data_IF_355898670549
#
_entry.id   IF_355898670549
#
_cell.length_a   1.000
_cell.length_b   1.000
_cell.length_c   1.000
_cell.angle_alpha   90.00
_cell.angle_beta   90.00
_cell.angle_gamma   90.00
#
_symmetry.space_group_name_H-M   'P 1'
#
loop_
_entity.id
_entity.type
_entity.pdbx_description
1 polymer ?
#
# COMPACT_ATOMS: atom_id res chain seq x y z
N UNK A 1 6.53 3.37 -10.39
CA UNK A 1 6.51 3.51 -8.66
C UNK A 1 5.58 5.07 -8.37
N UNK A 2 4.63 4.14 -7.11
CA UNK A 2 3.61 5.16 -6.04
C UNK A 2 4.68 5.79 -5.22
N UNK A 3 4.38 7.00 -4.86
CA UNK A 3 5.26 7.60 -4.10
C UNK A 3 4.48 8.91 -3.57
N UNK A 4 3.10 9.06 -2.88
CA UNK A 4 2.64 9.70 -2.19
C UNK A 4 2.67 10.10 -1.10
N UNK A 5 3.18 9.15 -0.03
CA UNK A 5 3.57 9.21 1.45
C UNK A 5 4.92 9.88 1.64
N UNK A 6 6.00 9.88 0.79
CA UNK A 6 7.01 11.13 0.88
C UNK A 6 7.17 12.31 -0.40
N UNK A 7 7.75 11.72 -1.32
CA UNK A 7 7.61 12.65 -2.56
C UNK A 7 6.45 13.38 -3.09
N UNK A 8 5.57 12.85 -2.89
CA UNK A 8 4.23 13.05 -3.68
C UNK A 8 3.34 14.53 -2.20
N UNK A 9 3.86 14.13 -0.67
CA UNK A 9 3.86 14.86 0.33
C UNK A 9 4.10 15.88 0.11
N UNK A 10 5.95 16.11 0.38
CA UNK A 10 6.46 16.78 0.20
C UNK A 10 6.42 17.92 -1.03
N UNK A 11 6.20 17.57 -2.25
CA UNK A 11 5.39 18.26 -3.55
C UNK A 11 4.61 18.85 -3.32
N UNK A 12 3.40 18.20 -2.44
CA UNK A 12 1.72 18.71 -2.55
C UNK A 12 1.95 20.00 -1.35
N UNK A 13 2.66 19.88 0.04
CA UNK A 13 2.88 20.68 0.90
C UNK A 13 3.56 22.04 0.17
N UNK A 14 4.85 22.15 -0.77
CA UNK A 14 5.73 23.02 -1.52
C UNK A 14 4.54 23.67 -1.89
N UNK A 15 3.98 22.80 -2.94
CA UNK A 15 2.69 23.65 -3.82
C UNK A 15 1.66 24.04 -2.99
N UNK A 16 0.97 23.87 -1.92
CA UNK A 16 0.52 24.70 -0.75
C UNK A 16 0.91 25.78 -0.01
N UNK A 17 2.20 25.76 0.40
CA UNK A 17 3.15 27.12 0.49
C UNK A 17 3.56 28.12 -0.23
N UNK A 18 3.67 27.56 -1.43
CA UNK A 18 3.86 28.85 -2.11
C UNK A 18 2.33 29.34 -3.12
N UNK A 19 1.20 28.73 -2.99
CA UNK A 19 0.25 29.16 -3.14
C UNK A 19 -0.46 30.10 -2.18
N UNK A 20 -0.12 29.71 -0.80
CA UNK A 20 -0.91 30.53 0.22
C UNK A 20 0.05 32.09 0.18
N UNK A 21 1.29 32.21 -0.32
CA UNK A 21 1.71 33.24 -0.38
C UNK A 21 1.44 34.25 -1.92
N UNK A 22 1.31 33.43 -2.50
CA UNK A 22 0.18 33.90 -4.32
C UNK A 22 -1.23 34.51 -4.03
N UNK A 23 -1.71 33.76 -2.92
CA UNK A 23 -3.53 34.03 -2.71
C UNK A 23 -3.92 35.58 -2.79
N UNK A 24 -4.82 35.38 -3.61
CA UNK A 24 -5.32 36.60 -3.97
C UNK A 24 -4.51 37.67 -5.26
N UNK A 25 -3.41 37.31 -5.40
CA UNK A 25 -2.37 37.89 -6.18
C UNK A 25 -2.56 37.53 -7.77
N UNK A 26 -2.44 38.01 -8.72
CA UNK A 26 -1.96 37.49 -9.91
C UNK A 26 -1.42 36.26 -10.80
N UNK A 27 -0.64 35.71 -9.47
CA UNK A 27 0.52 34.47 -9.32
C UNK A 27 -0.31 33.33 -8.42
N UNK A 28 -1.80 33.48 -8.44
CA UNK A 28 -2.63 32.68 -7.42
C UNK A 28 -2.59 30.93 -8.47
N UNK A 29 -2.73 29.69 -8.33
CA UNK A 29 -3.44 28.64 -9.25
C UNK A 29 -4.66 29.30 -10.09
N UNK A 30 -4.84 28.89 -11.02
CA UNK A 30 -5.99 28.78 -12.07
C UNK A 30 -6.88 27.78 -11.25
N UNK A 31 -8.31 27.50 -11.67
CA UNK A 31 -9.44 26.68 -11.40
C UNK A 31 -8.39 25.29 -11.14
N UNK A 32 -7.90 24.77 -12.53
CA UNK A 32 -7.61 23.64 -12.99
C UNK A 32 -6.50 23.40 -12.38
N UNK A 33 -5.40 24.05 -11.67
CA UNK A 33 -4.42 24.33 -10.60
C UNK A 33 -4.81 23.29 -9.37
N UNK A 34 -5.97 24.42 -8.63
CA UNK A 34 -6.28 23.95 -7.53
C UNK A 34 -7.01 23.12 -7.58
N UNK A 35 -8.16 22.49 -8.59
CA UNK A 35 -8.37 21.00 -9.04
C UNK A 35 -7.67 19.84 -8.82
N UNK A 36 -6.63 20.08 -9.79
CA UNK A 36 -5.29 19.08 -9.33
C UNK A 36 -5.12 18.47 -7.53
N UNK A 37 -4.65 19.93 -7.42
CA UNK A 37 -4.04 19.78 -5.75
C UNK A 37 -5.09 18.65 -4.84
N UNK A 38 -6.74 19.39 -5.05
CA UNK A 38 -8.04 18.51 -4.29
C UNK A 38 -7.58 17.53 -5.01
N UNK A 39 -7.76 17.07 -5.76
CA UNK A 39 -7.93 15.51 -6.66
C UNK A 39 -6.67 14.89 -6.48
N UNK A 40 -5.52 15.29 -6.10
CA UNK A 40 -3.87 14.51 -5.45
C UNK A 40 -4.42 14.15 -3.66
N UNK A 41 -4.79 15.48 -3.00
CA UNK A 41 -5.11 15.52 -1.36
C UNK A 41 -6.15 14.25 -1.48
N UNK A 42 -7.31 14.55 -2.01
CA UNK A 42 -8.47 13.37 -2.32
C UNK A 42 -7.92 11.86 -2.90
N UNK A 43 -7.03 11.68 -3.78
CA UNK A 43 -6.83 10.66 -3.49
C UNK A 43 -5.66 10.14 -2.87
N UNK A 44 -4.95 11.05 -1.99
CA UNK A 44 -4.02 10.69 -0.95
C UNK A 44 -4.71 10.31 0.28
N UNK A 45 -5.64 10.69 0.43
CA UNK A 45 -5.94 10.31 1.94
C UNK A 45 -6.32 8.64 1.66
N UNK A 46 -6.96 8.10 0.50
CA UNK A 46 -6.78 6.63 0.49
C UNK A 46 -5.56 5.60 0.77
N UNK A 47 -4.83 6.21 0.82
CA UNK A 47 -3.49 5.86 1.04
C UNK A 47 -2.88 5.95 2.56
N UNK A 48 -3.40 6.03 3.48
CA UNK A 48 -3.50 6.61 4.75
C UNK A 48 -4.40 6.04 5.39
N UNK A 49 -3.69 4.91 6.45
CA UNK A 49 -4.36 3.97 7.61
C UNK A 49 -3.99 4.88 8.79
N UNK A 50 -5.03 4.67 10.22
CA UNK A 50 -4.49 4.51 11.46
C UNK A 50 -4.50 4.03 12.38
N UNK A 51 -3.44 4.23 13.44
CA UNK A 51 -3.60 3.49 14.29
C UNK A 51 -3.69 3.90 15.82
N UNK A 52 -5.27 4.07 16.06
CA UNK A 52 -5.59 4.57 17.11
C UNK A 52 -5.43 4.06 18.32
N UNK A 53 -4.74 3.35 18.49
CA UNK A 53 -3.80 3.11 20.10
C UNK A 53 -2.31 4.25 20.19
N UNK A 54 -1.76 4.09 19.15
CA UNK A 54 -1.05 5.69 18.76
C UNK A 54 -1.10 7.13 18.42
N UNK A 55 -2.74 6.76 18.44
CA UNK A 55 -3.71 8.38 18.21
C UNK A 55 -2.92 9.09 16.83
N UNK A 56 -2.26 8.24 15.94
CA UNK A 56 -1.49 8.60 14.77
C UNK A 56 -1.88 8.13 13.40
N UNK A 57 -2.42 8.89 12.34
CA UNK A 57 -2.10 8.62 10.56
C UNK A 57 -1.27 8.25 10.46
N UNK A 58 -0.98 6.68 9.28
CA UNK A 58 0.49 6.73 8.61
C UNK A 58 0.14 6.22 7.55
N UNK A 59 0.84 6.63 6.53
CA UNK A 59 1.03 6.05 5.10
C UNK A 59 0.74 4.36 4.98
N UNK A 60 0.32 3.99 4.30
CA UNK A 60 -0.20 2.76 3.82
C UNK A 60 2.07 2.65 3.12
N UNK A 61 3.07 1.24 3.43
CA UNK A 61 3.57 1.11 3.32
C UNK A 61 4.04 1.00 1.79
N UNK A 62 2.97 0.75 0.87
CA UNK A 62 3.51 0.67 -0.73
C UNK A 62 3.67 2.45 -1.12
N UNK A 63 3.56 3.04 -0.63
CA UNK A 63 3.14 4.34 -0.81
C UNK A 63 4.57 5.28 -0.43
N UNK A 64 5.21 4.64 0.17
CA UNK A 64 6.75 5.15 0.94
C UNK A 64 7.87 4.14 0.52
N UNK A 65 8.05 4.07 -0.63
CA UNK A 65 8.75 2.99 -1.41
C UNK A 65 10.24 2.82 -0.66
N UNK A 66 11.60 3.68 -0.23
CA UNK A 66 12.75 3.14 0.47
C UNK A 66 12.43 3.42 1.20
N UNK A 67 11.23 4.53 2.44
CA UNK A 67 10.99 4.77 3.33
C UNK A 67 10.31 3.54 4.59
N UNK A 68 10.58 2.40 3.70
CA UNK A 68 9.77 1.39 4.52
C UNK A 68 10.77 0.74 5.34
N UNK A 69 12.14 0.96 4.74
CA UNK A 69 12.65 0.36 5.87
C UNK A 69 13.55 1.13 7.14
N UNK A 70 12.68 2.55 7.42
CA UNK A 70 13.04 3.24 8.10
C UNK A 70 12.04 2.41 9.70
N UNK A 71 13.06 2.92 10.69
CA UNK A 71 12.28 2.66 11.88
C UNK A 71 11.31 3.70 12.50
N UNK A 72 9.94 3.53 12.97
CA UNK A 72 9.14 4.91 13.36
C UNK A 72 9.89 5.30 14.65
N UNK A 73 10.63 5.27 14.91
CA UNK A 73 11.57 6.21 16.18
C UNK A 73 12.75 7.24 14.69
N UNK A 74 12.53 6.90 13.26
CA UNK A 74 13.46 7.83 12.94
C UNK A 74 12.68 8.84 12.07
N UNK A 75 11.36 9.25 12.28
CA UNK A 75 10.78 10.25 12.25
C UNK A 75 11.02 10.22 10.84
N UNK A 76 10.83 9.31 10.32
CA UNK A 76 10.58 9.42 8.89
C UNK A 76 9.32 9.15 8.42
N UNK A 77 8.83 8.83 6.61
CA UNK A 77 7.80 8.51 6.10
C UNK A 77 6.79 7.20 6.99
N UNK A 78 7.97 6.61 7.38
CA UNK A 78 7.12 5.25 7.61
C UNK A 78 6.31 5.35 9.41
N UNK A 79 7.17 6.69 9.64
CA UNK A 79 6.76 7.26 11.44
C UNK A 79 4.85 7.93 11.19
N UNK A 80 4.62 7.90 10.44
CA UNK A 80 3.09 8.61 10.58
C UNK A 80 2.82 9.95 9.04
N UNK A 81 1.97 10.22 8.62
CA UNK A 81 1.70 11.45 8.10
C UNK A 81 2.33 12.71 8.50
N UNK A 82 2.80 13.00 9.28
CA UNK A 82 2.72 14.60 10.34
C UNK A 82 2.38 15.28 10.42
N UNK A 83 0.90 14.95 10.59
CA UNK A 83 -0.02 15.39 10.98
C UNK A 83 -0.72 16.44 9.48
N UNK A 84 -1.71 16.97 9.49
CA UNK A 84 -2.31 17.83 8.48
C UNK A 84 -2.24 19.64 8.45
N UNK A 85 -0.91 19.21 6.93
CA UNK A 85 -0.40 20.46 7.17
C UNK A 85 -1.52 22.23 6.92
N UNK A 86 -1.37 23.10 7.67
CA UNK A 86 -2.23 23.86 8.30
C UNK A 86 -2.59 24.59 7.11
N UNK A 87 -1.36 24.52 6.23
CA UNK A 87 -1.44 25.24 5.04
C UNK A 87 -3.10 24.65 3.91
N UNK A 88 -3.78 23.86 4.00
CA UNK A 88 -4.40 22.70 3.38
C UNK A 88 -6.02 23.50 3.79
N UNK A 89 -5.94 23.85 5.10
CA UNK A 89 -7.17 24.51 5.51
C UNK A 89 -7.26 25.69 5.47
N UNK A 90 -6.10 26.88 5.14
CA UNK A 90 -6.81 28.12 4.69
C UNK A 90 -6.95 27.92 3.45
N UNK A 91 -6.12 27.22 2.20
CA UNK A 91 -6.37 27.20 1.05
C UNK A 91 -7.74 26.59 0.46
N UNK A 92 -7.82 25.33 1.09
CA UNK A 92 -9.07 25.00 1.18
C UNK A 92 -10.23 25.92 1.26
N UNK A 93 -10.58 26.46 2.13
CA UNK A 93 -11.42 27.75 2.35
C UNK A 93 -11.08 28.66 1.16
N UNK A 94 -9.89 29.10 1.32
CA UNK A 94 -9.88 30.54 0.40
C UNK A 94 -10.31 30.04 -1.03
N UNK A 95 -10.02 28.67 -1.63
CA UNK A 95 -10.21 28.37 -2.74
C UNK A 95 -11.81 27.75 -2.60
N UNK A 96 -12.30 27.70 -1.97
CA UNK A 96 -13.43 26.56 -1.91
C UNK A 96 -13.85 25.61 -2.84
N UNK A 97 -12.55 24.35 -2.13
CA UNK A 97 -12.02 23.57 -3.21
C UNK A 97 -12.51 22.04 -2.06
N UNK A 98 -13.21 21.73 -2.05
CA UNK A 98 -13.76 20.60 -1.35
C UNK A 98 -13.27 19.20 -0.79
N UNK A 99 -12.86 18.68 -1.76
CA UNK A 99 -11.53 17.66 -1.36
C UNK A 99 -10.23 17.91 -0.64
N UNK A 100 -10.17 19.52 -0.94
CA UNK A 100 -8.94 19.64 0.38
C UNK A 100 -9.65 19.89 1.60
N UNK A 101 -10.86 21.06 1.28
CA UNK A 101 -11.68 20.51 3.23
C UNK A 101 -11.98 19.40 3.70
N UNK A 102 -12.35 18.23 2.46
CA UNK A 102 -12.33 17.02 3.13
C UNK A 102 -11.05 16.26 3.75
N UNK A 103 -10.48 16.37 3.10
CA UNK A 103 -8.64 15.85 3.51
C UNK A 103 -8.37 16.55 4.57
N UNK A 104 -8.43 17.48 5.26
CA UNK A 104 -8.20 18.31 6.25
C UNK A 104 -9.65 17.50 7.70
N UNK A 105 -10.98 17.69 6.95
CA UNK A 105 -11.97 17.72 8.12
C UNK A 105 -11.59 16.20 8.28
N UNK A 106 -10.87 15.62 7.72
CA UNK A 106 -11.23 13.37 7.91
C UNK A 106 -9.87 13.49 8.63
N UNK A 107 -8.61 14.26 8.95
CA UNK A 107 -7.33 13.83 8.85
C UNK A 107 -6.72 14.21 9.94
N UNK A 108 -7.56 15.85 10.33
CA UNK A 108 -6.96 16.48 11.43
C UNK A 108 -6.99 16.21 13.10
N UNK A 109 -8.47 15.20 13.15
CA UNK A 109 -8.96 14.29 14.20
C UNK A 109 -7.87 13.92 14.77
N UNK A 110 -7.99 13.20 15.92
CA UNK A 110 -7.23 12.00 16.81
C UNK A 110 -8.36 11.40 16.27
N UNK A 111 -7.54 10.19 15.63
CA UNK A 111 -8.32 8.67 15.18
C UNK A 111 -8.57 7.72 15.97
N UNK A 112 -9.73 7.77 15.88
CA UNK A 112 -10.62 6.39 16.77
C UNK A 112 -11.22 5.27 16.30
N UNK A 113 -10.82 5.19 14.55
CA UNK A 113 -11.06 3.61 14.23
C UNK A 113 -9.20 3.68 13.14
N UNK A 114 -9.61 2.35 12.19
CA UNK A 114 -8.04 2.00 11.76
C UNK A 114 -8.38 2.97 10.05
N UNK A 115 -9.30 3.46 9.91
CA UNK A 115 -10.09 4.33 8.67
C UNK A 115 -9.49 6.11 8.84
N UNK A 116 -8.93 6.44 7.55
CA UNK A 116 -8.51 7.61 7.87
C UNK A 116 -9.45 8.79 7.29
N UNK A 117 -10.68 8.78 8.48
CA UNK A 117 -11.76 10.05 7.74
C UNK A 117 -12.49 8.48 7.58
N UNK A 118 -14.16 9.35 7.11
CA UNK A 118 -14.95 7.96 6.79
C UNK A 118 -14.90 7.43 5.59
N UNK A 119 -13.69 6.89 5.19
CA UNK A 119 -13.51 6.34 3.67
C UNK A 119 -14.03 4.99 3.78
N UNK A 120 -15.22 4.65 3.28
CA UNK A 120 -15.52 3.28 2.98
C UNK A 120 -15.60 2.85 1.53
N UNK A 121 -14.99 1.76 0.55
CA UNK A 121 -15.22 1.18 -0.51
C UNK A 121 -14.16 0.79 -1.00
N UNK A 122 -14.30 0.94 -2.54
CA UNK A 122 -12.53 -0.09 -3.11
C UNK A 122 -12.48 1.04 -3.78
N UNK A 123 -11.18 1.66 -4.72
CA UNK A 123 -10.70 2.51 -5.48
C UNK A 123 -9.08 1.86 -6.00
N UNK A 124 -9.43 1.87 -7.39
CA UNK A 124 -8.19 1.09 -8.32
C UNK A 124 -7.44 2.71 -8.37
N UNK A 125 -6.12 2.53 -8.64
CA UNK A 125 -5.11 3.32 -8.96
C UNK A 125 -4.25 2.95 -9.76
N UNK A 126 -5.04 2.82 -11.22
CA UNK A 126 -4.77 1.80 -12.50
C UNK A 126 -3.55 2.47 -13.02
N UNK A 127 -2.86 3.73 -12.99
CA UNK A 127 -1.79 4.65 -13.76
C UNK A 127 -0.59 4.10 -12.36
N UNK A 128 -0.95 3.80 -11.42
CA UNK A 128 0.24 3.24 -10.25
C UNK A 128 0.37 1.34 -9.68
N UNK A 129 -0.73 0.99 -10.33
CA UNK A 129 -0.94 -0.82 -10.28
C UNK A 129 -1.05 -0.71 -8.70
N UNK A 130 -2.12 0.16 -8.08
CA UNK A 130 -2.66 0.11 -6.35
C UNK A 130 -3.80 0.00 -6.62
N UNK A 131 -4.43 -0.87 -5.50
CA UNK A 131 -5.99 -0.77 -5.27
C UNK A 131 -5.86 -0.58 -3.48
N UNK A 132 -6.74 0.07 -3.16
CA UNK A 132 -7.36 0.21 -2.09
C UNK A 132 -8.72 -0.86 -1.48
N UNK A 133 -9.11 -1.14 -0.76
CA UNK A 133 -10.47 -1.75 -0.34
C UNK A 133 -10.59 -1.19 0.87
N UNK A 134 -11.55 -0.75 1.49
CA UNK A 134 -11.78 -0.10 2.96
C UNK A 134 -13.52 -0.75 3.41
N UNK A 135 -13.44 -1.41 4.63
CA UNK A 135 -14.81 -1.19 5.24
C UNK A 135 -14.91 -0.45 6.40
N UNK A 136 -15.86 -0.56 7.58
CA UNK A 136 -16.43 0.43 8.64
C UNK A 136 -14.73 0.49 9.29
N UNK A 137 -14.07 -1.01 9.79
CA UNK A 137 -12.99 -1.33 10.44
C UNK A 137 -12.11 -2.03 10.00
N UNK A 138 -11.90 -1.80 8.48
CA UNK A 138 -10.65 -2.83 7.88
C UNK A 138 -9.92 -1.72 6.91
N UNK A 139 -8.40 -1.47 6.51
CA UNK A 139 -8.14 -1.10 5.57
C UNK A 139 -7.06 -2.35 4.60
N UNK A 140 -7.35 -2.60 3.37
CA UNK A 140 -6.81 -3.25 2.25
C UNK A 140 -6.29 -2.57 1.66
N UNK A 141 -4.66 -3.09 0.88
CA UNK A 141 -3.98 -2.59 0.38
C UNK A 141 -3.50 -3.18 -0.54
N UNK A 142 -3.32 -3.46 -1.76
CA UNK A 142 -3.00 -4.38 -3.13
C UNK A 142 -2.10 -3.38 -3.87
N UNK A 143 -0.79 -4.04 -4.10
CA UNK A 143 0.20 -3.43 -5.11
C UNK A 143 0.56 -4.56 -5.94
N UNK A 144 0.16 -3.82 -7.08
CA UNK A 144 0.60 -4.96 -8.38
C UNK A 144 1.86 -4.42 -9.05
N UNK A 145 2.28 -4.83 -10.10
CA UNK A 145 3.54 -4.58 -10.78
C UNK A 145 3.00 -4.67 -12.97
N UNK A 146 3.00 -3.32 -13.44
CA UNK A 146 3.17 -3.85 -14.97
C UNK A 146 4.02 -3.30 -15.64
N UNK A 147 4.13 -2.81 -17.06
CA UNK A 147 5.55 -2.53 -17.90
C UNK A 147 4.88 -0.50 -17.12
N UNK A 148 3.86 0.00 -16.53
CA UNK A 148 3.65 0.95 -16.21
C UNK A 148 5.04 1.39 -15.31
N UNK A 149 4.81 0.40 -14.34
CA UNK A 149 5.74 1.28 -13.16
C UNK A 149 6.85 0.15 -12.92
N UNK A 150 7.22 0.64 -11.87
CA UNK A 150 8.65 -0.19 -10.89
C UNK A 150 8.29 -1.02 -10.01
N UNK A 151 9.19 -1.84 -9.50
CA UNK A 151 9.44 -2.53 -8.14
C UNK A 151 8.89 -1.75 -6.90
N UNK A 152 10.07 -1.74 -6.34
CA UNK A 152 10.75 -0.70 -5.14
C UNK A 152 11.95 0.08 -5.91
N UNK A 153 12.22 0.88 -4.51
CA UNK A 153 13.68 1.38 -5.06
C UNK A 153 14.75 1.06 -4.26
N UNK A 154 15.95 1.43 -4.38
CA UNK A 154 16.95 1.82 -3.38
C UNK A 154 17.70 2.59 -3.55
N UNK A 155 17.86 3.50 -2.64
CA UNK A 155 18.65 4.79 -2.94
C UNK A 155 19.08 5.13 -1.29
N UNK A 156 20.49 6.00 -1.36
CA UNK A 156 21.30 5.73 -0.27
C UNK A 156 21.20 4.64 0.55
N UNK A 157 21.24 3.45 0.06
CA UNK A 157 21.64 2.27 1.05
C UNK A 157 20.01 1.72 1.36
N UNK A 158 19.18 2.27 1.45
CA UNK A 158 18.08 2.68 2.28
C UNK A 158 17.04 1.56 1.15
N UNK A 159 16.31 0.28 2.12
CA UNK A 159 15.76 -0.39 1.27
C UNK A 159 16.31 -1.46 0.32
N UNK A 160 17.55 -2.38 0.35
CA UNK A 160 18.26 -3.05 -0.41
C UNK A 160 17.38 -4.48 -0.80
N UNK A 161 16.01 -4.45 0.11
CA UNK A 161 15.61 -5.74 -0.40
C UNK A 161 14.53 -5.85 -0.84
N UNK A 162 13.83 -4.43 -1.15
CA UNK A 162 12.06 -4.33 -1.51
C UNK A 162 12.05 -4.46 -2.98
N UNK A 163 12.62 -5.35 -3.30
CA UNK A 163 12.50 -6.14 -4.98
C UNK A 163 10.90 -6.44 -4.94
N UNK A 164 10.24 -7.68 -4.29
CA UNK A 164 8.87 -8.21 -4.52
C UNK A 164 7.81 -7.41 -3.42
N UNK A 165 7.92 -6.07 -3.48
CA UNK A 165 7.66 -5.24 -3.04
C UNK A 165 6.02 -4.91 -3.70
N UNK A 166 6.28 -5.12 -4.81
CA UNK A 166 5.06 -5.00 -5.97
C UNK A 166 4.49 -6.28 -6.55
N UNK A 167 4.85 -7.74 -5.99
CA UNK A 167 4.46 -8.94 -6.71
C UNK A 167 3.11 -9.61 -6.32
N UNK A 168 2.25 -8.28 -6.24
CA UNK A 168 0.53 -8.90 -5.59
C UNK A 168 0.58 -8.83 -4.05
N UNK A 169 1.93 -7.64 -3.32
CA UNK A 169 1.72 -7.08 -1.94
C UNK A 169 0.83 -6.52 -1.10
N UNK A 170 0.29 -7.57 -0.38
CA UNK A 170 -1.27 -7.10 0.50
C UNK A 170 -0.90 -6.61 1.50
N UNK A 171 -1.39 -5.32 2.42
CA UNK A 171 -1.35 -5.12 3.33
C UNK A 171 -3.07 -5.13 3.90
N UNK A 172 -2.77 -5.52 5.05
CA UNK A 172 -4.48 -5.70 5.51
C UNK A 172 -4.10 -5.23 6.81
N UNK A 173 -5.29 -4.11 7.73
CA UNK A 173 -5.01 -3.41 8.98
C UNK A 173 -6.52 -3.56 9.36
N UNK A 174 -6.30 -3.86 10.44
CA UNK A 174 -7.65 -3.81 11.43
C UNK A 174 -7.29 -2.63 12.53
N UNK A 175 -5.99 -2.71 12.95
CA UNK A 175 -5.52 -2.20 14.22
C UNK A 175 -4.64 -1.12 14.06
N UNK A 176 -4.32 -1.16 12.47
CA UNK A 176 -3.46 0.07 12.36
C UNK A 176 -1.59 -0.78 12.39
N UNK A 177 -1.31 -1.36 13.74
CA UNK A 177 -0.24 -2.07 14.12
C UNK A 177 0.41 -2.98 13.71
N UNK A 178 -0.57 -3.81 12.55
CA UNK A 178 0.12 -4.95 12.03
C UNK A 178 1.63 -5.44 11.23
N UNK A 179 1.97 -4.22 11.00
CA UNK A 179 3.18 -4.32 10.15
C UNK A 179 4.60 -3.13 10.63
N UNK A 180 4.16 -2.60 11.69
CA UNK A 180 4.99 -1.46 12.56
C UNK A 180 6.20 -2.36 12.79
N UNK A 181 7.37 -1.81 12.32
CA UNK A 181 8.64 -2.23 13.23
C UNK A 181 9.08 -3.41 12.68
N UNK A 182 8.83 -3.87 11.94
CA UNK A 182 8.75 -5.46 11.52
C UNK A 182 9.80 -5.84 10.17
N UNK A 183 10.40 -4.75 9.71
CA UNK A 183 11.23 -4.75 8.23
C UNK A 183 12.85 -5.24 8.30
N UNK A 184 13.09 -5.27 9.31
CA UNK A 184 14.50 -5.48 9.99
C UNK A 184 14.31 -7.17 10.45
N UNK A 185 13.24 -7.63 10.51
CA UNK A 185 13.35 -8.90 10.73
C UNK A 185 12.25 -9.30 9.27
N UNK A 186 11.72 -9.23 8.68
CA UNK A 186 10.79 -9.58 7.51
C UNK A 186 11.46 -10.01 6.44
N UNK A 187 10.96 -11.54 6.30
CA UNK A 187 11.71 -12.19 4.69
C UNK A 187 11.34 -10.91 4.06
N UNK A 188 11.75 -10.76 3.13
CA UNK A 188 11.89 -10.27 1.73
C UNK A 188 11.46 -11.05 0.63
N UNK A 189 11.92 -12.10 0.71
CA UNK A 189 11.19 -13.38 -0.37
C UNK A 189 9.73 -13.50 -0.09
N UNK A 190 9.11 -13.25 1.09
CA UNK A 190 7.86 -13.87 1.43
C UNK A 190 7.07 -12.44 1.57
N UNK A 191 7.14 -11.48 0.88
CA UNK A 191 6.30 -10.13 1.00
C UNK A 191 5.05 -10.72 1.31
N UNK A 192 4.20 -10.25 2.26
CA UNK A 192 2.91 -9.92 2.27
C UNK A 192 2.10 -10.43 1.06
N UNK A 193 1.26 -11.83 0.73
CA UNK A 193 0.12 -11.25 -0.73
C UNK A 193 0.82 -12.27 -1.47
N UNK A 194 2.18 -11.94 -1.54
CA UNK A 194 3.36 -12.40 -2.80
C UNK A 194 3.17 -13.78 -2.93
N UNK A 195 3.47 -14.08 -4.85
CA UNK A 195 3.74 -15.48 -4.87
C UNK A 195 5.16 -15.40 -5.45
N UNK A 196 6.03 -16.25 -4.73
CA UNK A 196 7.82 -16.30 -5.69
C UNK A 196 8.15 -17.36 -5.35
N UNK A 197 9.18 -17.82 -6.07
CA UNK A 197 10.73 -18.60 -6.13
C UNK A 197 11.55 -18.28 -4.99
N UNK A 198 11.15 -18.74 -3.90
CA UNK A 198 11.78 -18.56 -2.69
C UNK A 198 13.44 -18.20 -3.26
N UNK A 199 13.57 -17.77 -2.59
CA UNK A 199 15.21 -16.56 -2.35
C UNK A 199 16.03 -17.27 -4.37
N UNK A 200 15.24 -17.08 -5.09
CA UNK A 200 15.56 -17.45 -6.53
C UNK A 200 15.90 -15.88 -6.88
N UNK A 201 15.69 -15.00 -6.35
CA UNK A 201 15.70 -13.25 -7.03
C UNK A 201 17.21 -13.13 -6.03
N UNK A 202 18.26 -12.38 -6.61
CA UNK A 202 18.87 -11.53 -5.45
C UNK A 202 18.32 -10.78 -5.09
N UNK A 203 18.38 -10.11 -3.71
CA UNK A 203 18.02 -9.36 -3.25
C UNK A 203 19.20 -8.25 -2.89
N UNK A 204 19.49 -7.18 -2.97
CA UNK A 204 20.29 -6.37 -3.11
C UNK A 204 20.04 -4.88 -3.92
N UNK A 205 20.78 -3.79 -3.26
CA UNK A 205 20.06 -2.38 -3.58
C UNK A 205 20.39 -2.24 -5.43
N UNK A 206 21.42 -2.56 -6.07
CA UNK A 206 21.68 -1.99 -7.52
C UNK A 206 20.54 -3.19 -8.26
N UNK A 207 19.53 -4.12 -7.59
CA UNK A 207 18.74 -4.97 -8.20
C UNK A 207 17.33 -4.58 -7.45
N UNK A 208 17.03 -3.65 -6.66
CA UNK A 208 15.67 -3.69 -5.94
C UNK A 208 14.47 -3.04 -7.04
N UNK A 209 15.57 -1.93 -7.80
CA UNK A 209 14.81 -1.19 -9.29
C UNK A 209 14.14 -2.37 -10.22
N UNK A 210 13.89 -2.69 -10.52
CA UNK A 210 13.41 -2.76 -12.20
C UNK A 210 11.55 -2.41 -12.76
N UNK A 211 12.07 -2.42 -14.24
CA UNK A 211 10.27 -2.01 -14.84
C UNK A 211 9.79 -3.49 -14.41
N UNK A 212 8.27 -3.26 -14.72
CA UNK A 212 7.83 -4.55 -15.06
C UNK A 212 7.56 -4.93 -16.93
N UNK A 213 7.47 -6.22 -16.65
CA UNK A 213 7.26 -6.86 -18.22
C UNK A 213 6.09 -6.76 -18.58
N UNK A 214 4.73 -7.27 -17.93
CA UNK A 214 3.50 -7.41 -18.24
C UNK A 214 2.78 -6.52 -18.23
N UNK A 215 2.12 -6.30 -19.58
CA UNK A 215 0.51 -4.92 -19.77
C UNK A 215 -0.28 -5.29 -18.83
N UNK A 216 -0.59 -6.50 -17.99
CA UNK A 216 -1.66 -6.91 -17.87
C UNK A 216 -1.80 -6.72 -16.01
N UNK A 217 -1.96 -5.50 -15.84
CA UNK A 217 -2.14 -5.37 -14.13
C UNK A 217 -3.22 -4.35 -13.69
N UNK A 218 -4.19 -4.64 -13.07
CA UNK A 218 -5.02 -3.51 -13.20
C UNK A 218 -6.04 -4.18 -12.20
N UNK A 219 -7.39 -3.28 -12.41
CA UNK A 219 -8.60 -3.97 -11.64
C UNK A 219 -9.91 -2.97 -11.86
N UNK A 220 -11.16 -3.67 -11.65
CA UNK A 220 -12.35 -2.56 -11.65
C UNK A 220 -12.78 -2.09 -10.06
N UNK A 221 -13.30 -1.00 -9.72
CA UNK A 221 -13.93 -0.55 -8.70
C UNK A 221 -14.97 -0.98 -8.82
N UNK A 222 -16.28 -0.87 -7.81
CA UNK A 222 -17.45 -0.86 -7.54
C UNK A 222 -17.50 0.21 -6.45
N UNK A 223 -18.66 0.59 -5.85
CA UNK A 223 -18.52 1.29 -4.55
C UNK A 223 -18.06 0.43 -3.24
N UNK A 224 -18.36 -0.87 -2.77
CA UNK A 224 -17.99 -1.62 -1.76
C UNK A 224 -17.26 -2.45 -2.41
N UNK A 225 -17.13 -2.71 -3.28
CA UNK A 225 -16.84 -4.37 -4.32
C UNK A 225 -15.57 -4.04 -5.15
N UNK A 226 -14.59 -4.54 -5.67
CA UNK A 226 -13.54 -4.32 -6.43
C UNK A 226 -13.03 -5.74 -6.89
N UNK A 227 -12.28 -6.25 -7.95
CA UNK A 227 -11.44 -6.78 -8.68
C UNK A 227 -10.04 -6.70 -9.09
N UNK A 228 -8.86 -7.06 -8.79
CA UNK A 228 -7.67 -6.78 -9.34
C UNK A 228 -7.46 -8.53 -10.09
N UNK A 229 -6.48 -7.67 -11.00
CA UNK A 229 -5.95 -8.92 -11.64
C UNK A 229 -3.99 -8.66 -12.42
N UNK A 230 -3.47 -9.72 -12.10
CA UNK A 230 -1.90 -9.37 -12.51
C UNK A 230 -1.54 -10.57 -13.39
N UNK A 231 -1.15 -10.36 -14.37
CA UNK A 231 -0.42 -11.60 -14.89
C UNK A 231 1.16 -10.92 -14.54
N UNK A 232 2.23 -11.85 -13.74
CA UNK A 232 3.56 -11.63 -13.44
C UNK A 232 4.41 -12.15 -14.39
N UNK A 233 5.55 -11.68 -14.62
CA UNK A 233 7.25 -12.40 -15.03
C UNK A 233 8.02 -11.64 -14.15
N UNK A 234 8.73 -12.35 -13.38
CA UNK A 234 10.34 -11.78 -13.17
C UNK A 234 11.03 -10.65 -14.12
N UNK A 235 10.74 -10.12 -13.77
CA UNK A 235 11.10 -8.45 -14.51
C UNK A 235 13.12 -8.78 -14.25
N UNK A 236 13.31 -9.48 -13.45
CA UNK A 236 14.73 -9.68 -13.62
C UNK A 236 15.37 -11.27 -14.21
N UNK A 237 15.02 -12.28 -13.44
CA UNK A 237 15.11 -13.46 -13.50
C UNK A 237 14.27 -13.61 -15.36
N UNK A 238 13.17 -13.34 -15.41
CA UNK A 238 12.68 -14.04 -16.34
C UNK A 238 12.13 -15.58 -16.26
N UNK A 239 12.33 -15.77 -15.08
CA UNK A 239 12.61 -17.59 -14.83
C UNK A 239 11.07 -18.10 -13.90
N UNK A 240 10.18 -16.87 -13.54
CA UNK A 240 9.30 -17.45 -12.96
C UNK A 240 7.68 -16.58 -13.28
N UNK A 241 7.06 -16.76 -13.23
CA UNK A 241 5.49 -16.21 -13.97
C UNK A 241 4.35 -17.13 -13.36
N UNK A 242 3.59 -16.34 -13.49
CA UNK A 242 2.15 -16.56 -12.69
C UNK A 242 1.03 -15.85 -13.15
N UNK A 243 -0.39 -16.10 -12.56
CA UNK A 243 -1.68 -14.91 -12.59
C UNK A 243 -2.07 -14.83 -11.51
N UNK A 244 -2.58 -14.01 -10.87
CA UNK A 244 -3.14 -13.78 -9.38
C UNK A 244 -4.75 -12.61 -9.44
N UNK A 245 -5.55 -13.24 -9.46
CA UNK A 245 -6.43 -12.00 -8.64
C UNK A 245 -7.00 -12.14 -7.69
N UNK A 246 -7.46 -11.06 -7.27
CA UNK A 246 -7.84 -10.24 -6.00
C UNK A 246 -9.38 -10.11 -6.33
N UNK A 247 -10.57 -10.80 -5.75
CA UNK A 247 -11.70 -9.65 -5.21
C UNK A 247 -12.05 -9.93 -3.57
N UNK A 248 -12.52 -8.44 -3.98
CA UNK A 248 -12.61 -7.52 -2.58
C UNK A 248 -14.26 -7.59 -2.87
N UNK A 249 -14.57 -7.44 -1.25
CA UNK A 249 -16.71 -7.72 -1.08
C UNK A 249 -16.92 -7.14 -0.25
N UNK A 250 -18.10 -6.65 0.44
CA UNK A 250 -18.26 -6.13 1.85
C UNK A 250 -17.69 -6.81 3.07
N UNK A 251 -17.40 -6.16 4.02
CA UNK A 251 -17.42 -6.87 5.06
C UNK A 251 -15.40 -7.88 5.32
N UNK A 252 -14.81 -6.96 4.41
CA UNK A 252 -13.96 -7.97 4.22
C UNK A 252 -13.65 -9.04 3.78
N UNK A 253 -14.56 -9.54 2.99
CA UNK A 253 -14.61 -11.08 2.38
C UNK A 253 -13.62 -10.70 1.35
N UNK A 254 -12.75 -11.71 0.99
CA UNK A 254 -11.70 -11.50 0.08
C UNK A 254 -11.41 -13.09 -0.64
N UNK A 255 -11.15 -13.02 -1.67
CA UNK A 255 -10.71 -14.61 -2.88
C UNK A 255 -9.74 -14.47 -3.56
N UNK A 256 -8.78 -14.66 -3.16
CA UNK A 256 -7.47 -14.78 -4.03
C UNK A 256 -7.11 -16.28 -4.76
N UNK A 257 -6.81 -16.04 -6.26
CA UNK A 257 -7.41 -16.80 -6.84
C UNK A 257 -5.45 -16.75 -7.42
N UNK A 258 -4.65 -17.90 -7.61
CA UNK A 258 -3.75 -18.25 -8.01
C UNK A 258 -3.09 -19.06 -8.96
N UNK A 259 -2.86 -18.73 -10.10
CA UNK A 259 -3.12 -20.18 -11.09
C UNK A 259 -1.88 -19.69 -12.67
N UNK A 260 -1.26 -20.48 -13.13
CA UNK A 260 -0.38 -20.67 -14.32
C UNK A 260 0.55 -20.40 -13.83
N UNK A 261 1.02 -21.04 -12.32
CA UNK A 261 2.49 -20.84 -12.07
C UNK A 261 3.49 -21.81 -12.52
N UNK A 262 4.56 -20.82 -12.98
CA UNK A 262 5.53 -21.71 -13.78
C UNK A 262 6.98 -21.14 -13.20
N UNK A 263 7.65 -21.91 -12.51
CA UNK A 263 9.02 -21.58 -12.53
C UNK A 263 10.11 -23.02 -13.20
N UNK A 264 11.40 -22.14 -13.42
CA UNK A 264 12.40 -22.28 -14.15
C UNK A 264 13.75 -22.70 -13.23
N UNK A 265 13.14 -22.29 -11.85
CA UNK A 265 14.80 -22.21 -11.10
C UNK A 265 14.39 -23.50 -10.22
N UNK A 266 15.25 -23.96 -9.08
CA UNK A 266 15.15 -25.15 -8.52
C UNK A 266 14.54 -24.87 -6.77
N UNK A 267 13.92 -24.41 -6.95
CA UNK A 267 13.79 -23.01 -5.36
C UNK A 267 12.31 -23.79 -5.43
N UNK A 268 11.81 -23.58 -4.01
CA UNK A 268 10.32 -24.36 -4.04
C UNK A 268 9.51 -22.34 -4.44
N UNK A 269 8.28 -23.23 -4.80
CA UNK A 269 7.38 -21.70 -4.46
C UNK A 269 6.51 -21.59 -3.71
N UNK A 270 6.20 -20.65 -3.17
CA UNK A 270 5.24 -20.13 -2.22
C UNK A 270 4.43 -18.64 -2.47
N UNK A 271 3.18 -19.36 -2.52
CA UNK A 271 2.24 -18.01 -2.49
C UNK A 271 1.95 -17.52 -0.57
N UNK A 272 2.81 -16.56 0.24
CA UNK A 272 2.37 -16.35 1.30
C UNK A 272 0.93 -15.40 1.19
N UNK A 273 0.13 -15.77 1.96
CA UNK A 273 -0.61 -15.35 2.69
C UNK A 273 -1.01 -13.90 3.42
N UNK A 274 0.29 -13.80 4.13
CA UNK A 274 0.73 -12.67 5.32
C UNK A 274 1.83 -12.76 5.59
N UNK A 275 2.47 -11.88 6.43
CA UNK A 275 3.60 -12.12 6.84
C UNK A 275 3.45 -10.48 7.67
N UNK A 276 2.91 -10.63 9.50
CA UNK A 276 2.70 -9.87 9.71
C UNK A 276 3.19 -10.02 11.33
N UNK A 277 3.13 -8.70 12.06
CA UNK A 277 3.74 -9.50 13.59
C UNK A 277 2.76 -9.87 14.30
N UNK A 278 2.89 -11.23 14.90
CA UNK A 278 1.94 -12.36 15.88
C UNK A 278 1.24 -11.38 16.98
N UNK A 279 -0.05 -11.20 17.16
CA UNK A 279 -1.07 -10.87 18.74
C UNK A 279 -1.99 -11.97 18.36
N UNK A 280 -1.85 -12.62 19.72
CA UNK A 280 -3.15 -13.23 20.31
C UNK A 280 -2.76 -14.50 19.59
N UNK A 281 -3.90 -15.81 20.09
CA UNK A 281 -3.54 -17.17 19.68
C UNK A 281 -4.00 -17.76 18.25
N UNK A 282 -3.66 -18.18 17.33
CA UNK A 282 -3.90 -18.76 16.63
C UNK A 282 -4.57 -19.89 16.42
N UNK A 283 -6.06 -20.06 15.74
CA UNK A 283 -6.27 -21.37 14.96
C UNK A 283 -6.62 -21.75 14.27
N UNK A 284 -6.34 -23.23 14.37
CA UNK A 284 -6.34 -23.92 12.79
C UNK A 284 -7.35 -25.44 12.99
N UNK A 285 -8.45 -25.10 11.70
CA UNK A 285 -9.65 -26.05 12.67
C UNK A 285 -11.10 -25.47 13.19
N UNK A 286 -10.72 -24.65 14.20
CA UNK A 286 -10.95 -24.11 15.43
C UNK A 286 -10.10 -24.72 16.46
N UNK A 287 -9.20 -25.77 16.38
CA UNK A 287 -8.81 -25.75 17.45
C UNK A 287 -6.96 -24.39 17.64
N UNK A 288 -6.56 -24.07 19.02
CA UNK A 288 -5.95 -23.63 19.29
C UNK A 288 -4.29 -24.25 18.66
N UNK A 289 -3.33 -23.09 18.27
CA UNK A 289 -2.39 -23.78 17.48
C UNK A 289 -1.05 -23.11 17.77
N UNK A 290 -0.77 -23.68 17.92
CA UNK A 290 1.26 -22.67 18.44
C UNK A 290 1.91 -23.07 17.31
N UNK A 291 3.40 -22.63 16.78
CA UNK A 291 4.03 -22.76 15.39
C UNK A 291 4.11 -23.94 14.80
N UNK A 292 3.84 -24.17 13.86
CA UNK A 292 4.29 -25.42 13.21
C UNK A 292 3.95 -25.26 11.63
N UNK A 293 3.80 -26.70 10.85
CA UNK A 293 3.25 -26.77 9.56
C UNK A 293 2.03 -27.43 9.94
N UNK A 294 0.78 -26.66 9.19
CA UNK A 294 -0.58 -26.85 8.95
C UNK A 294 -1.28 -27.46 7.93
N UNK A 295 0.06 -27.90 6.88
CA UNK A 295 -0.40 -28.03 5.23
C UNK A 295 -1.75 -29.26 4.86
N UNK A 296 -1.65 -30.20 5.94
CA UNK A 296 -2.85 -31.18 6.07
C UNK A 296 -4.44 -30.75 6.89
N UNK A 297 -4.68 -29.64 7.11
CA UNK A 297 -5.52 -28.94 8.10
C UNK A 297 -6.74 -28.48 6.93
N UNK A 298 -8.11 -29.19 7.12
CA UNK A 298 -9.14 -28.94 6.17
C UNK A 298 -9.40 -29.72 4.96
N UNK A 299 -8.61 -30.81 5.08
CA UNK A 299 -9.16 -32.01 4.31
C UNK A 299 -9.91 -33.31 4.91
N UNK A 300 -10.63 -32.73 5.64
CA UNK A 300 -12.10 -33.44 6.49
C UNK A 300 -13.15 -33.09 5.24
N UNK A 301 -13.73 -33.83 4.47
CA UNK A 301 -14.59 -34.40 3.79
C UNK A 301 -15.24 -33.66 2.56
N UNK A 302 -14.63 -33.74 1.69
CA UNK A 302 -15.48 -33.84 0.07
C UNK A 302 -15.92 -34.83 -0.52
#
# INVERSE_FOLDING_TARGET
MIYNGNYGGVFSGNIASIELQSLNTRFQADQSGRNVLGLLLGGTQWMVFSDPARKKHFWDYTVIPRFISFALADNQASSGVGGVDPNYRILGDAWNQTEMQRFVRDLDPVPVSVNAGPLVGNRMFWNSDYMVHRTEDTVTTLKLISNRTKTSECVNSQNPYGFHLSDGVMYQYSTGAEYHDMWATFDWNLASGSTTDYNATVLECSKTESLGIETYAGGVSATDSGVAAMKYLNPQTQQFSFRKAWFFFPDNVQHVLVNSIVSNTTAPVYSNLDQRLHKGPIYVDNDEADSGNYSDCGKQNR
#
